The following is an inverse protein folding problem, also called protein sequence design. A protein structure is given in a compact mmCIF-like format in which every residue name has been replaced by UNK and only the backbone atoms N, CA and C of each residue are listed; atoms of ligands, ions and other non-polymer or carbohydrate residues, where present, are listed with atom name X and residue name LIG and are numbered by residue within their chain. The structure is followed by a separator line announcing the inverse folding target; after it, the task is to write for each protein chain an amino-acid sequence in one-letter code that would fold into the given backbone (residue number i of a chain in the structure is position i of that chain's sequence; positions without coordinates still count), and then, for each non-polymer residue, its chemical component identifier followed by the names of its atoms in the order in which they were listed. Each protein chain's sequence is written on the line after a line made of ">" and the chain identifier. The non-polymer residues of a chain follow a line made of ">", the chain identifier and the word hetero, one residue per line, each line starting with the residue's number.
data_IF_900494541912
#
_entry.id   IF_900494541912
#
_cell.length_a   1.000
_cell.length_b   1.000
_cell.length_c   1.000
_cell.angle_alpha   90.00
_cell.angle_beta   90.00
_cell.angle_gamma   90.00
#
_symmetry.space_group_name_H-M   'P 1'
#
loop_
_entity.id
_entity.type
_entity.pdbx_description
1 polymer ?
#
# COMPACT_ATOMS: atom_id res chain seq x y z
N UNK A 1 -23.81 -49.98 26.04
CA UNK A 1 -23.78 -50.99 26.41
C UNK A 1 -24.07 -52.12 25.47
N UNK A 2 -24.87 -52.51 24.41
CA UNK A 2 -25.52 -53.70 23.66
C UNK A 2 -24.47 -53.89 22.39
N UNK A 3 -23.58 -52.77 21.96
CA UNK A 3 -22.57 -53.49 21.11
C UNK A 3 -21.46 -54.21 21.41
N UNK A 4 -20.78 -54.08 22.68
CA UNK A 4 -20.03 -54.76 22.86
C UNK A 4 -20.21 -56.59 23.09
N UNK A 5 -21.41 -56.69 23.27
CA UNK A 5 -22.22 -58.42 23.30
C UNK A 5 -22.49 -58.72 22.11
N UNK A 6 -22.39 -57.95 20.76
CA UNK A 6 -22.77 -58.50 19.80
C UNK A 6 -22.03 -59.38 19.04
N UNK A 7 -21.73 -60.39 18.75
CA UNK A 7 -21.00 -61.39 17.49
C UNK A 7 -20.72 -60.41 16.46
N UNK A 8 -19.42 -61.33 16.08
CA UNK A 8 -18.96 -60.45 14.48
C UNK A 8 -19.51 -60.09 13.14
N UNK A 9 -20.39 -61.11 13.46
CA UNK A 9 -21.96 -60.88 12.10
C UNK A 9 -22.85 -60.03 12.43
N UNK A 10 -22.93 -59.67 13.92
CA UNK A 10 -23.99 -58.90 14.26
C UNK A 10 -23.10 -57.43 14.27
N UNK A 11 -22.05 -57.50 14.68
CA UNK A 11 -21.27 -56.06 14.50
C UNK A 11 -20.93 -55.59 13.26
N UNK A 12 -20.79 -56.54 12.27
CA UNK A 12 -21.02 -56.07 10.58
C UNK A 12 -22.12 -55.53 9.52
N UNK A 13 -23.45 -56.57 10.45
CA UNK A 13 -24.58 -55.40 10.48
C UNK A 13 -25.03 -54.78 10.96
N UNK A 14 -24.40 -54.53 11.73
CA UNK A 14 -24.43 -52.80 12.82
C UNK A 14 -23.77 -51.70 12.21
N UNK A 15 -22.99 -52.31 11.86
CA UNK A 15 -21.67 -51.10 10.92
C UNK A 15 -22.39 -50.70 9.78
N UNK A 16 -22.54 -52.07 8.79
CA UNK A 16 -23.20 -51.33 7.46
C UNK A 16 -24.66 -50.43 7.76
N UNK A 17 -25.41 -51.23 8.76
CA UNK A 17 -26.53 -50.47 8.86
C UNK A 17 -26.22 -48.67 8.90
N UNK A 18 -25.08 -48.33 10.07
CA UNK A 18 -24.76 -47.19 10.68
C UNK A 18 -24.23 -46.58 9.11
N UNK A 19 -23.08 -47.32 8.30
CA UNK A 19 -23.02 -47.01 7.07
C UNK A 19 -23.89 -46.07 5.82
N UNK A 20 -24.84 -47.29 6.08
CA UNK A 20 -26.00 -46.83 4.85
C UNK A 20 -27.17 -46.19 5.70
N UNK A 21 -26.79 -45.57 6.90
CA UNK A 21 -27.64 -44.64 7.39
C UNK A 21 -27.71 -43.30 6.99
N UNK A 22 -28.65 -42.96 6.02
CA UNK A 22 -29.11 -41.40 5.40
C UNK A 22 -29.00 -40.50 6.53
N UNK A 23 -28.76 -40.83 7.98
CA UNK A 23 -28.52 -39.59 9.23
C UNK A 23 -26.53 -39.24 8.61
N UNK A 24 -26.22 -40.03 8.27
CA UNK A 24 -24.41 -39.62 7.77
C UNK A 24 -25.18 -38.47 6.94
N UNK A 25 -25.64 -38.41 6.12
CA UNK A 25 -25.76 -37.46 4.77
C UNK A 25 -26.29 -36.15 5.34
N UNK A 26 -27.59 -37.04 6.03
CA UNK A 26 -28.16 -35.52 6.47
C UNK A 26 -27.57 -35.12 7.57
N UNK A 27 -26.74 -35.36 8.19
CA UNK A 27 -25.91 -34.31 9.17
C UNK A 27 -24.67 -33.30 8.39
N UNK A 28 -24.06 -34.61 7.61
CA UNK A 28 -22.84 -33.89 6.81
C UNK A 28 -22.88 -33.21 5.83
N UNK A 29 -24.56 -32.80 5.32
CA UNK A 29 -24.61 -32.51 4.15
C UNK A 29 -24.47 -30.68 4.83
N UNK A 30 -25.09 -30.49 5.74
CA UNK A 30 -25.54 -29.40 6.27
C UNK A 30 -24.16 -28.32 6.95
N UNK A 31 -23.48 -29.06 7.54
CA UNK A 31 -21.92 -29.07 7.66
C UNK A 31 -21.31 -28.90 6.70
N UNK A 32 -21.02 -29.60 5.75
CA UNK A 32 -19.98 -29.16 4.58
C UNK A 32 -20.38 -27.95 3.80
N UNK A 33 -22.21 -27.44 3.62
CA UNK A 33 -22.38 -26.00 3.16
C UNK A 33 -22.09 -25.29 4.37
N UNK A 34 -22.18 -25.37 5.44
CA UNK A 34 -21.55 -24.22 6.71
C UNK A 34 -20.05 -24.21 6.35
N UNK A 35 -19.34 -25.17 6.24
CA UNK A 35 -17.98 -24.80 6.03
C UNK A 35 -17.54 -24.14 4.67
N UNK A 36 -17.99 -24.19 3.44
CA UNK A 36 -17.90 -23.62 2.05
C UNK A 36 -18.12 -22.41 2.24
N UNK A 37 -19.60 -22.40 2.94
CA UNK A 37 -20.24 -20.92 3.09
C UNK A 37 -19.00 -19.79 4.22
N UNK A 38 -18.45 -20.25 4.84
CA UNK A 38 -17.73 -20.01 6.52
C UNK A 38 -16.55 -20.09 5.47
N UNK A 39 -15.60 -20.49 4.70
CA UNK A 39 -14.98 -20.26 3.94
C UNK A 39 -14.81 -18.95 2.73
N UNK A 40 -16.26 -18.83 2.04
CA UNK A 40 -16.33 -18.18 0.99
C UNK A 40 -16.51 -16.76 1.78
N UNK A 41 -17.10 -16.52 2.87
CA UNK A 41 -17.00 -15.62 3.55
C UNK A 41 -15.92 -15.17 4.21
N UNK A 42 -15.10 -15.66 4.60
CA UNK A 42 -13.68 -15.46 5.42
C UNK A 42 -12.31 -15.14 4.49
N UNK A 43 -12.85 -15.59 3.23
CA UNK A 43 -12.01 -15.29 1.80
C UNK A 43 -12.62 -14.13 1.47
N UNK A 44 -13.94 -13.77 1.34
CA UNK A 44 -14.25 -12.49 0.58
C UNK A 44 -13.84 -11.14 1.24
N UNK A 45 -13.55 -11.46 2.91
CA UNK A 45 -13.52 -10.50 3.81
C UNK A 45 -12.46 -10.74 3.90
N UNK A 46 -11.68 -11.38 4.50
CA UNK A 46 -9.97 -11.71 4.32
C UNK A 46 -9.84 -10.63 2.99
N UNK A 47 -10.02 -10.97 1.79
CA UNK A 47 -10.04 -10.25 0.37
C UNK A 47 -10.42 -8.22 0.06
N UNK A 48 -11.38 -8.08 0.84
CA UNK A 48 -11.88 -6.81 0.96
C UNK A 48 -11.79 -6.11 1.75
N UNK A 49 -10.70 -6.31 3.10
CA UNK A 49 -10.32 -5.88 4.08
C UNK A 49 -8.68 -5.43 3.86
N UNK A 50 -7.87 -6.61 3.26
CA UNK A 50 -6.54 -6.77 2.63
C UNK A 50 -6.10 -5.47 1.54
N UNK A 51 -7.82 -5.72 0.29
CA UNK A 51 -7.61 -4.32 -0.57
C UNK A 51 -7.88 -3.13 -0.05
N UNK A 52 -8.63 -3.04 1.15
CA UNK A 52 -8.86 -1.36 1.40
C UNK A 52 -7.78 -0.98 2.78
N UNK A 53 -7.64 -2.15 3.36
CA UNK A 53 -5.85 -1.25 3.87
C UNK A 53 -5.23 -0.95 3.16
N UNK A 54 -4.53 -2.10 2.06
CA UNK A 54 -3.37 -1.70 1.32
C UNK A 54 -3.48 -0.43 0.23
N UNK A 55 -4.94 -0.27 -0.19
CA UNK A 55 -4.77 1.20 -0.72
C UNK A 55 -5.07 2.06 0.32
N UNK A 56 -5.54 2.32 1.08
CA UNK A 56 -5.14 3.18 1.93
C UNK A 56 -3.99 3.70 2.47
N UNK A 57 -3.26 2.59 2.74
CA UNK A 57 -2.02 2.88 3.25
C UNK A 57 -1.24 3.20 1.77
N UNK A 58 -1.22 2.43 0.93
CA UNK A 58 -0.19 3.30 -0.32
C UNK A 58 -1.08 4.44 -0.68
N UNK A 59 -2.40 5.09 -0.26
CA UNK A 59 -2.39 5.96 -1.04
C UNK A 59 -1.60 7.13 0.06
N UNK A 60 -1.57 6.84 1.50
CA UNK A 60 -1.72 7.92 2.76
C UNK A 60 -0.10 7.65 2.00
N UNK A 61 1.00 6.94 1.80
CA UNK A 61 1.78 6.79 2.15
C UNK A 61 2.62 7.50 0.60
N UNK A 62 1.91 7.12 -0.50
CA UNK A 62 2.32 7.83 -1.84
C UNK A 62 2.05 9.67 -1.81
N UNK A 63 1.10 10.01 -1.16
CA UNK A 63 0.38 11.27 -1.22
C UNK A 63 1.40 12.52 -0.39
N UNK A 64 1.75 11.47 1.04
CA UNK A 64 2.83 12.36 2.20
C UNK A 64 4.25 11.94 1.50
N UNK A 65 4.86 10.70 0.84
CA UNK A 65 6.73 11.02 -0.23
C UNK A 65 6.07 12.16 -1.17
N UNK A 66 5.11 12.30 -1.84
CA UNK A 66 4.76 13.11 -3.23
C UNK A 66 4.61 14.64 -2.67
N UNK A 67 3.89 15.04 -1.41
CA UNK A 67 4.04 15.84 -0.85
C UNK A 67 5.78 16.67 -0.57
N UNK A 68 5.98 15.29 0.50
CA UNK A 68 7.16 16.10 0.81
C UNK A 68 8.54 16.64 -0.19
N UNK A 69 8.55 15.18 -0.85
CA UNK A 69 9.18 15.93 -2.36
C UNK A 69 9.22 17.16 -3.08
N UNK A 70 7.87 17.17 -3.22
CA UNK A 70 7.39 18.37 -4.25
C UNK A 70 7.37 19.50 -3.43
N UNK A 71 7.44 19.70 -1.92
CA UNK A 71 8.12 20.81 -1.66
C UNK A 71 8.76 21.34 -1.25
N UNK A 72 9.67 19.98 -1.07
CA UNK A 72 11.61 20.44 -0.77
C UNK A 72 12.17 21.20 -2.06
N UNK A 73 11.90 20.06 -3.22
CA UNK A 73 11.77 20.47 -4.98
C UNK A 73 11.55 22.13 -5.36
N UNK A 74 10.27 22.39 -4.66
CA UNK A 74 9.74 23.52 -5.22
C UNK A 74 10.23 24.36 -4.45
N UNK A 75 10.93 24.53 -2.76
CA UNK A 75 11.63 25.57 -2.38
C UNK A 75 12.63 25.58 -2.82
N UNK A 76 13.38 24.25 -2.70
CA UNK A 76 15.07 24.43 -3.71
C UNK A 76 14.75 25.47 -5.03
N UNK A 77 14.56 25.30 -5.75
CA UNK A 77 14.29 25.73 -7.09
C UNK A 77 13.56 27.34 -6.86
N UNK A 78 12.46 27.55 -6.06
CA UNK A 78 12.57 28.95 -5.97
C UNK A 78 12.97 29.95 -5.24
N UNK A 79 14.07 29.37 -4.34
CA UNK A 79 15.05 30.12 -3.90
C UNK A 79 16.39 30.33 -4.78
N UNK A 80 16.49 29.10 -5.65
CA UNK A 80 17.65 29.00 -6.98
C UNK A 80 17.06 30.15 -7.98
N UNK A 81 15.94 30.41 -8.33
CA UNK A 81 15.37 31.24 -9.20
C UNK A 81 15.62 32.67 -8.62
N UNK A 82 15.22 32.87 -7.37
CA UNK A 82 15.02 33.88 -6.25
C UNK A 82 16.59 34.94 -6.64
N UNK A 83 17.37 33.81 -6.38
CA UNK A 83 19.04 34.27 -6.17
C UNK A 83 19.02 34.93 -7.85
N UNK A 84 18.79 34.21 -9.08
CA UNK A 84 18.69 34.56 -9.89
C UNK A 84 18.16 36.07 -10.31
N UNK A 85 17.11 36.35 -9.74
CA UNK A 85 16.54 37.34 -10.18
C UNK A 85 17.14 38.46 -9.85
N UNK A 86 17.94 38.13 -8.50
CA UNK A 86 18.09 39.26 -7.66
C UNK A 86 19.40 39.64 -8.03
N UNK A 87 20.50 38.66 -8.82
CA UNK A 87 21.30 38.74 -8.98
C UNK A 87 21.42 39.62 -10.77
N UNK A 88 20.27 39.25 -11.44
CA UNK A 88 20.27 39.50 -12.76
C UNK A 88 19.84 40.91 -12.26
N UNK A 89 18.49 41.55 -11.51
CA UNK A 89 18.93 43.28 -11.18
C UNK A 89 19.58 44.20 -11.05
N UNK A 90 20.47 43.34 -9.95
CA UNK A 90 22.19 43.77 -9.50
C UNK A 90 22.90 43.86 -10.64
N UNK A 91 23.32 43.30 -11.53
CA UNK A 91 23.99 43.47 -12.94
C UNK A 91 23.11 44.73 -13.61
N UNK A 92 21.87 44.86 -14.01
CA UNK A 92 21.57 45.32 -14.47
C UNK A 92 21.53 47.31 -13.90
N UNK A 93 21.85 47.21 -12.46
CA UNK A 93 22.15 48.38 -11.72
C UNK A 93 23.50 48.41 -12.00
N UNK A 94 24.30 47.83 -12.14
CA UNK A 94 25.63 47.90 -12.72
C UNK A 94 26.41 47.80 -11.36
N UNK A 95 25.96 46.81 -10.51
CA UNK A 95 27.17 46.35 -9.13
C UNK A 95 27.99 45.26 -9.95
N UNK A 96 28.81 45.92 -9.04
CA UNK A 96 30.09 44.84 -9.30
C UNK A 96 30.33 42.95 -9.58
N UNK A 97 30.59 42.36 -9.88
CA UNK A 97 30.13 41.42 -10.51
C UNK A 97 30.64 40.25 -8.38
N UNK A 98 31.72 40.46 -8.17
CA UNK A 98 32.93 40.05 -7.48
C UNK A 98 31.57 40.24 -6.13
N UNK A 99 30.73 41.73 -6.17
CA UNK A 99 29.87 41.66 -5.04
C UNK A 99 28.92 41.01 -5.16
N UNK A 100 28.03 40.83 -6.40
CA UNK A 100 26.88 39.90 -6.92
C UNK A 100 27.19 38.65 -6.62
N UNK A 101 28.25 38.03 -6.94
CA UNK A 101 28.87 36.96 -6.60
C UNK A 101 29.27 36.10 -4.92
N UNK A 102 29.51 36.77 -4.22
CA UNK A 102 29.87 37.01 -2.79
C UNK A 102 28.24 37.08 -2.15
N UNK A 103 27.74 37.76 -2.69
CA UNK A 103 25.99 38.29 -1.48
C UNK A 103 25.14 37.52 -2.00
N UNK A 104 24.71 36.67 -3.40
CA UNK A 104 24.02 35.88 -3.97
C UNK A 104 24.01 34.80 -3.64
N UNK A 105 25.51 33.99 -3.59
CA UNK A 105 26.36 32.69 -3.31
C UNK A 105 25.76 32.38 -4.84
N UNK A 106 25.60 32.89 -6.08
CA UNK A 106 25.69 32.06 -7.35
C UNK A 106 27.34 32.21 -7.34
N UNK A 107 27.50 31.06 -8.35
CA UNK A 107 29.14 31.36 -9.38
C UNK A 107 29.01 32.41 -10.10
N UNK A 108 30.36 32.62 -10.56
CA UNK A 108 30.59 33.57 -11.43
C UNK A 108 29.98 33.18 -12.92
N UNK A 109 30.21 31.90 -13.14
CA UNK A 109 29.65 31.36 -14.43
C UNK A 109 28.45 31.52 -14.62
N UNK A 110 27.12 31.31 -13.52
CA UNK A 110 26.20 31.41 -13.22
C UNK A 110 25.92 32.92 -13.67
N UNK A 111 26.19 33.61 -12.93
CA UNK A 111 25.68 35.13 -13.26
C UNK A 111 26.37 35.42 -14.53
N UNK A 112 27.77 35.56 -15.03
CA UNK A 112 27.65 35.69 -16.49
C UNK A 112 26.86 35.25 -17.27
N UNK A 113 26.75 33.49 -17.08
CA UNK A 113 25.42 33.06 -18.03
C UNK A 113 23.80 34.02 -17.71
N UNK A 114 23.76 34.87 -16.62
CA UNK A 114 22.47 35.47 -16.79
C UNK A 114 22.46 37.01 -17.63
N UNK A 115 23.76 37.48 -17.75
CA UNK A 115 24.34 38.77 -18.95
C UNK A 115 23.67 38.50 -20.03
N UNK A 116 23.83 37.24 -20.63
CA UNK A 116 23.87 37.11 -21.87
C UNK A 116 22.71 37.24 -23.03
N UNK A 117 21.20 38.14 -22.52
CA UNK A 117 20.39 38.23 -22.67
C UNK A 117 20.06 39.52 -22.43
#
# INVERSE_FOLDING_TARGET
>A
AQYANLNEAERAQYEERLQQSSHKEVIMGPIRQAIEESMQQGVQQGVQQGMQQGMQQGMQQGMQQGMQQGMQQGKKQGIQQGRKEVARALLGEGVALDIITRSSGLSEEEIRKLSVH
#
